data_IF_509041534963
#
_entry.id   IF_509041534963
#
_cell.length_a   1.000
_cell.length_b   1.000
_cell.length_c   1.000
_cell.angle_alpha   90.00
_cell.angle_beta   90.00
_cell.angle_gamma   90.00
#
_symmetry.space_group_name_H-M   'P 1'
#
loop_
_entity.id
_entity.type
_entity.pdbx_description
1 polymer ?
#
# COMPACT_ATOMS: atom_id res chain seq x y z
N UNK A 1 8.31 22.28 -15.31
CA UNK A 1 7.85 23.07 -17.21
C UNK A 1 6.32 22.26 -16.99
N UNK A 2 6.50 23.29 -18.23
CA UNK A 2 4.68 22.93 -18.58
C UNK A 2 4.41 21.62 -19.15
N UNK A 3 3.17 20.72 -18.33
CA UNK A 3 3.20 19.50 -18.08
C UNK A 3 3.37 18.30 -17.53
N UNK A 4 4.44 18.96 -15.99
CA UNK A 4 4.75 18.37 -15.10
C UNK A 4 3.86 18.45 -14.56
N UNK A 5 3.43 17.41 -13.63
CA UNK A 5 2.74 17.11 -12.45
C UNK A 5 3.11 17.10 -11.18
N UNK A 6 2.69 18.03 -10.04
CA UNK A 6 3.84 18.58 -9.37
C UNK A 6 2.59 18.48 -7.90
N UNK A 7 3.31 18.54 -6.93
CA UNK A 7 2.63 18.90 -5.73
C UNK A 7 3.22 19.69 -5.20
N UNK A 8 2.39 21.20 -4.71
CA UNK A 8 2.80 22.04 -3.95
C UNK A 8 2.41 22.09 -2.87
N UNK A 9 2.68 22.21 -1.68
CA UNK A 9 1.82 21.72 -0.30
C UNK A 9 0.50 20.75 -0.37
N UNK A 10 -0.26 20.53 -0.23
CA UNK A 10 -1.54 20.26 -0.22
C UNK A 10 -2.29 19.54 -1.72
N UNK A 11 -1.75 21.59 -2.91
CA UNK A 11 -2.39 20.59 -3.83
C UNK A 11 -1.49 20.07 -4.69
N UNK A 12 -2.22 19.39 -5.64
CA UNK A 12 -1.46 18.24 -7.11
C UNK A 12 -1.82 18.43 -8.10
N UNK A 13 -1.28 18.78 -8.99
CA UNK A 13 -1.76 18.98 -10.29
C UNK A 13 -1.01 19.07 -11.60
N UNK A 14 -1.57 19.16 -12.43
CA UNK A 14 -0.32 19.31 -14.00
C UNK A 14 -0.33 20.87 -14.58
N UNK A 15 1.07 21.53 -14.20
CA UNK A 15 1.41 22.33 -15.10
C UNK A 15 0.82 22.58 -15.99
N UNK A 16 -0.06 23.77 -16.13
CA UNK A 16 -0.80 24.11 -18.00
C UNK A 16 0.00 25.06 -17.89
N UNK A 17 0.01 26.19 -17.31
CA UNK A 17 1.07 27.58 -17.74
C UNK A 17 1.49 28.14 -17.24
N UNK A 18 3.13 28.62 -17.52
CA UNK A 18 3.89 29.37 -16.53
C UNK A 18 4.04 30.69 -17.39
N UNK A 19 3.80 31.71 -16.34
CA UNK A 19 3.69 32.80 -16.61
C UNK A 19 4.69 33.84 -15.86
N UNK A 20 4.83 34.80 -16.15
CA UNK A 20 5.99 35.77 -15.79
C UNK A 20 5.52 36.17 -13.91
N UNK A 21 4.48 36.56 -13.63
CA UNK A 21 4.06 36.54 -12.08
C UNK A 21 3.08 35.38 -11.15
N UNK A 22 3.13 34.88 -12.41
CA UNK A 22 1.66 33.31 -12.16
C UNK A 22 1.80 32.12 -12.73
N UNK A 23 1.64 30.62 -12.32
CA UNK A 23 1.53 29.97 -12.84
C UNK A 23 0.43 29.08 -12.62
N UNK A 24 -0.38 28.81 -13.78
CA UNK A 24 -1.48 27.89 -14.05
C UNK A 24 -0.99 26.19 -13.56
N UNK A 25 -2.22 25.70 -12.65
CA UNK A 25 -1.69 24.11 -12.27
C UNK A 25 -3.40 23.62 -12.30
N UNK A 26 -3.81 22.72 -13.24
CA UNK A 26 -4.71 22.12 -13.33
C UNK A 26 -4.68 20.81 -12.44
N UNK A 27 -5.98 21.30 -11.12
CA UNK A 27 -5.86 19.68 -10.59
C UNK A 27 -6.62 18.51 -11.01
N UNK A 28 -6.18 17.59 -10.24
CA UNK A 28 -7.03 16.23 -10.31
C UNK A 28 -8.28 16.08 -10.54
N UNK A 29 -8.89 17.51 -9.69
CA UNK A 29 -10.88 17.17 -9.83
C UNK A 29 -11.05 18.20 -11.12
N UNK A 30 -10.08 18.65 -12.11
CA UNK A 30 -10.49 19.44 -13.18
C UNK A 30 -10.54 21.13 -12.67
N UNK A 31 -10.48 21.63 -11.55
CA UNK A 31 -9.93 23.03 -11.30
C UNK A 31 -8.89 23.24 -11.60
N UNK A 32 -9.04 24.33 -11.93
CA UNK A 32 -7.41 25.67 -12.64
C UNK A 32 -7.24 26.12 -11.35
N UNK A 33 -5.95 25.66 -10.22
CA UNK A 33 -5.08 26.60 -9.55
C UNK A 33 -4.22 27.73 -10.22
N UNK A 34 -4.48 28.64 -9.58
CA UNK A 34 -3.71 30.18 -9.83
C UNK A 34 -2.50 29.99 -8.94
N UNK A 35 -1.09 30.29 -8.71
CA UNK A 35 0.16 30.33 -7.65
C UNK A 35 0.75 31.36 -8.12
N UNK A 36 1.00 32.33 -7.34
CA UNK A 36 2.28 33.71 -7.30
C UNK A 36 2.82 32.77 -8.05
N UNK A 37 4.20 33.35 -8.54
CA UNK A 37 5.28 32.40 -9.00
C UNK A 37 6.16 32.48 -7.67
N UNK A 38 6.01 33.57 -6.85
CA UNK A 38 6.78 34.07 -5.08
C UNK A 38 6.21 32.79 -4.24
N UNK A 39 4.83 32.89 -3.97
CA UNK A 39 4.12 31.57 -3.44
C UNK A 39 5.30 30.36 -3.68
N UNK A 40 5.27 29.68 -4.88
CA UNK A 40 5.88 28.67 -5.68
C UNK A 40 7.58 28.22 -5.29
N UNK A 41 8.01 29.42 -5.36
CA UNK A 41 9.82 29.65 -5.08
C UNK A 41 9.70 29.63 -3.74
N UNK A 42 8.98 30.05 -2.60
CA UNK A 42 8.76 29.93 -1.64
C UNK A 42 8.26 28.27 -0.84
N UNK A 43 7.36 28.10 -1.54
CA UNK A 43 6.89 26.37 -1.40
C UNK A 43 7.74 25.12 -1.58
N UNK A 44 7.82 23.93 -0.91
CA UNK A 44 8.36 22.71 -1.42
C UNK A 44 7.28 22.46 -2.10
N UNK A 45 8.49 22.06 -3.20
CA UNK A 45 7.17 21.28 -4.39
C UNK A 45 8.35 20.30 -5.13
N UNK A 46 6.80 18.96 -5.31
CA UNK A 46 7.53 17.47 -5.23
C UNK A 46 6.78 17.70 -6.81
N UNK A 47 8.28 17.38 -7.41
CA UNK A 47 7.66 16.94 -9.23
C UNK A 47 7.97 15.50 -9.64
N UNK A 48 6.31 15.10 -9.74
CA UNK A 48 6.51 13.50 -9.93
C UNK A 48 6.97 13.02 -11.44
N UNK A 49 7.20 14.28 -12.34
CA UNK A 49 7.71 13.85 -14.02
C UNK A 49 9.14 13.68 -13.67
N UNK A 50 9.83 13.76 -13.09
CA UNK A 50 11.48 13.94 -12.46
C UNK A 50 11.73 12.68 -12.15
N UNK A 51 10.97 11.88 -11.81
CA UNK A 51 10.88 10.50 -10.74
C UNK A 51 11.50 9.61 -12.07
N UNK A 52 12.43 9.18 -11.85
CA UNK A 52 12.69 7.71 -12.45
C UNK A 52 13.02 6.48 -11.47
N UNK A 53 12.28 6.17 -10.39
CA UNK A 53 12.11 4.98 -10.05
C UNK A 53 10.55 5.57 -9.06
N UNK A 54 9.72 4.52 -9.25
CA UNK A 54 8.56 4.79 -7.87
C UNK A 54 9.17 3.93 -6.96
N UNK A 55 8.94 4.34 -5.29
CA UNK A 55 9.55 3.19 -4.47
C UNK A 55 7.92 2.96 -3.88
N UNK A 56 7.87 2.08 -3.60
CA UNK A 56 6.07 0.99 -3.44
C UNK A 56 6.57 0.64 -2.11
N UNK A 57 5.54 0.42 -0.99
CA UNK A 57 5.83 0.27 0.28
C UNK A 57 4.69 -0.29 0.31
N UNK A 58 4.14 -1.55 0.97
CA UNK A 58 3.26 -2.21 0.89
C UNK A 58 2.92 -3.21 2.32
N UNK A 59 2.02 -3.38 3.07
CA UNK A 59 2.11 -4.36 3.83
C UNK A 59 0.80 -5.28 4.46
N UNK A 60 1.65 -7.07 4.33
CA UNK A 60 0.35 -7.93 4.12
C UNK A 60 0.50 -8.66 5.93
N UNK A 61 -0.74 -8.76 5.95
CA UNK A 61 -1.16 -8.77 7.84
C UNK A 61 -1.87 -10.43 7.56
N UNK A 62 -0.85 -11.48 8.25
CA UNK A 62 -0.99 -12.76 7.99
C UNK A 62 -1.17 -13.27 9.35
N UNK A 63 -2.06 -14.35 8.96
CA UNK A 63 -3.02 -15.34 10.47
C UNK A 63 -1.51 -15.62 11.55
N UNK A 64 -2.10 -14.96 12.38
CA UNK A 64 -1.36 -16.00 13.88
C UNK A 64 -0.96 -17.15 13.90
N UNK A 65 -2.35 -18.09 13.31
CA UNK A 65 -2.07 -19.70 13.50
C UNK A 65 -0.78 -20.13 12.33
N UNK A 66 -0.75 -19.31 11.53
CA UNK A 66 0.33 -19.78 10.35
C UNK A 66 1.89 -19.98 10.94
N UNK A 67 2.05 -21.77 10.83
CA UNK A 67 3.29 -22.61 11.04
C UNK A 67 4.26 -21.74 10.63
N UNK A 68 5.54 -22.04 11.69
CA UNK A 68 6.58 -20.67 11.98
C UNK A 68 7.75 -21.34 10.07
N UNK A 69 7.51 -22.50 9.79
CA UNK A 69 8.31 -22.94 8.25
C UNK A 69 7.65 -22.15 7.40
N UNK A 70 6.31 -21.98 7.13
CA UNK A 70 5.65 -21.10 6.11
C UNK A 70 6.18 -19.38 6.25
N UNK A 71 5.56 -18.98 7.58
CA UNK A 71 5.89 -18.12 7.92
C UNK A 71 7.14 -17.62 8.01
N UNK A 72 8.46 -18.47 7.49
CA UNK A 72 9.94 -18.25 7.25
C UNK A 72 9.88 -18.09 6.49
N UNK A 73 9.06 -18.85 4.99
CA UNK A 73 9.31 -18.86 3.73
C UNK A 73 8.68 -17.58 3.31
N UNK A 74 7.62 -16.81 3.98
CA UNK A 74 7.01 -15.96 3.21
C UNK A 74 7.97 -14.40 2.40
N UNK A 75 9.20 -14.25 2.84
CA UNK A 75 9.94 -13.15 2.40
C UNK A 75 10.11 -13.66 1.10
N UNK A 76 11.05 -14.73 1.07
CA UNK A 76 11.49 -15.82 -0.11
C UNK A 76 10.29 -15.81 -1.40
N UNK A 77 9.18 -16.48 -0.69
CA UNK A 77 7.91 -16.52 -1.91
C UNK A 77 7.40 -14.97 -2.28
N UNK A 78 7.27 -13.57 -2.00
CA UNK A 78 7.42 -13.13 -1.96
C UNK A 78 7.91 -12.09 -3.14
N UNK A 79 9.43 -12.63 -2.98
CA UNK A 79 10.77 -12.35 -3.63
C UNK A 79 10.22 -12.55 -5.13
N UNK A 80 9.79 -14.01 -5.14
CA UNK A 80 9.97 -14.57 -6.53
C UNK A 80 8.86 -13.88 -7.23
N UNK A 81 7.45 -13.73 -6.53
CA UNK A 81 6.17 -13.35 -7.04
C UNK A 81 6.25 -12.09 -7.82
N UNK A 82 7.76 -11.16 -6.99
CA UNK A 82 7.69 -9.79 -7.25
C UNK A 82 8.68 -9.73 -8.54
N UNK A 83 9.80 -10.39 -8.57
CA UNK A 83 10.81 -10.53 -9.35
C UNK A 83 10.23 -11.56 -10.99
N UNK A 84 9.00 -12.28 -10.68
CA UNK A 84 8.00 -12.62 -11.93
C UNK A 84 7.09 -11.64 -12.29
N UNK A 85 7.09 -10.40 -12.22
CA UNK A 85 6.79 -9.58 -12.99
C UNK A 85 7.51 -8.91 -13.89
N UNK A 86 8.47 -9.13 -14.27
CA UNK A 86 9.31 -8.48 -15.23
C UNK A 86 10.59 -7.24 -15.06
N UNK A 87 10.78 -6.74 -15.87
CA UNK A 87 12.27 -6.32 -15.41
C UNK A 87 11.64 -4.54 -15.84
N UNK A 88 10.93 -4.39 -15.43
CA UNK A 88 10.33 -2.81 -15.02
C UNK A 88 9.74 -2.55 -13.54
N UNK A 89 10.45 -3.73 -12.81
CA UNK A 89 10.11 -3.68 -11.06
C UNK A 89 11.97 -4.01 -10.68
N UNK A 90 11.99 -3.99 -9.52
CA UNK A 90 13.16 -3.94 -8.74
C UNK A 90 12.33 -4.51 -7.23
N UNK A 91 12.78 -5.72 -6.72
CA UNK A 91 12.52 -6.27 -5.72
C UNK A 91 13.13 -5.38 -4.78
N UNK A 92 13.23 -4.43 -3.14
CA UNK A 92 14.30 -4.17 -2.26
C UNK A 92 14.43 -5.14 -0.90
N UNK A 93 13.37 -5.15 -0.36
CA UNK A 93 13.11 -6.79 0.88
C UNK A 93 11.74 -6.80 0.87
N UNK A 94 11.83 -7.79 1.60
CA UNK A 94 10.46 -8.12 2.22
C UNK A 94 10.58 -8.31 3.52
N UNK A 95 10.15 -8.11 4.71
CA UNK A 95 10.36 -8.45 6.25
C UNK A 95 9.09 -8.56 7.44
N UNK A 96 9.42 -9.37 7.97
CA UNK A 96 8.47 -9.97 9.15
C UNK A 96 8.71 -8.20 9.77
N UNK A 97 7.73 -7.67 10.30
CA UNK A 97 8.12 -6.33 10.61
C UNK A 97 7.41 -6.21 12.29
N UNK A 98 6.42 -6.82 12.20
CA UNK A 98 5.77 -6.52 14.00
C UNK A 98 5.00 -7.59 14.24
N UNK A 99 4.15 -7.60 15.35
CA UNK A 99 3.18 -8.34 15.76
C UNK A 99 2.52 -6.95 16.30
N UNK A 100 0.92 -7.27 15.82
CA UNK A 100 -0.32 -6.78 15.86
C UNK A 100 -0.92 -7.54 16.25
N UNK A 101 -1.96 -6.47 16.70
CA UNK A 101 -2.89 -6.89 17.71
C UNK A 101 -3.70 -8.34 17.02
N UNK A 102 -3.89 -8.72 15.92
CA UNK A 102 -4.71 -9.88 15.30
C UNK A 102 -3.69 -10.34 13.97
N UNK A 103 -2.57 -9.81 13.88
CA UNK A 103 -1.95 -10.26 12.66
C UNK A 103 -0.71 -10.14 12.93
N UNK A 104 0.24 -10.75 12.22
CA UNK A 104 1.90 -10.77 12.00
C UNK A 104 1.85 -10.15 10.58
N UNK A 105 2.60 -8.67 11.34
CA UNK A 105 2.56 -8.07 9.71
C UNK A 105 3.77 -7.91 8.90
N UNK A 106 4.20 -8.03 8.10
CA UNK A 106 4.67 -8.20 6.78
C UNK A 106 5.08 -7.02 5.96
N UNK A 107 6.22 -5.86 5.69
CA UNK A 107 6.15 -5.11 5.23
C UNK A 107 7.01 -5.26 3.45
N UNK A 108 6.67 -4.40 2.71
CA UNK A 108 7.54 -5.05 1.58
C UNK A 108 7.62 -3.58 0.81
N UNK A 109 9.08 -3.87 0.31
CA UNK A 109 9.48 -2.71 -0.51
C UNK A 109 9.81 -3.03 -1.97
N UNK A 110 9.24 -2.56 -2.68
CA UNK A 110 9.60 -2.47 -4.14
C UNK A 110 10.40 -1.57 -5.02
N UNK A 111 10.64 -1.25 -6.22
CA UNK A 111 10.65 0.24 -7.23
C UNK A 111 10.03 -0.17 -8.51
N UNK A 112 9.39 0.61 -8.86
CA UNK A 112 8.92 0.43 -10.06
C UNK A 112 9.65 1.31 -11.21
N UNK A 113 10.43 1.01 -12.05
CA UNK A 113 11.16 1.56 -13.04
C UNK A 113 10.88 2.58 -14.19
N UNK A 114 9.49 3.44 -13.65
CA UNK A 114 8.93 4.31 -14.34
C UNK A 114 8.65 5.20 -13.39
N UNK A 115 8.12 6.10 -14.34
CA UNK A 115 6.90 7.41 -13.84
C UNK A 115 5.89 7.21 -13.92
N UNK A 116 5.63 6.15 -14.86
CA UNK A 116 4.26 6.07 -15.32
C UNK A 116 3.15 5.30 -14.15
N UNK A 117 2.25 6.05 -13.66
CA UNK A 117 1.42 5.40 -12.88
C UNK A 117 0.00 4.47 -12.80
N UNK A 118 -0.26 4.56 -14.33
CA UNK A 118 -0.95 3.03 -14.61
C UNK A 118 0.17 1.88 -14.86
N UNK A 119 0.95 2.15 -15.16
CA UNK A 119 1.91 1.04 -15.24
C UNK A 119 2.30 0.39 -13.56
N UNK A 120 2.85 1.79 -12.85
CA UNK A 120 2.50 1.45 -10.93
C UNK A 120 1.59 0.27 -10.60
N UNK A 121 0.39 0.98 -11.16
CA UNK A 121 -1.09 0.42 -10.39
C UNK A 121 -1.40 -0.85 -11.45
N UNK A 122 -1.07 -1.62 -12.48
CA UNK A 122 -1.55 -2.58 -13.04
C UNK A 122 0.09 -3.69 -12.51
N UNK A 123 0.85 -2.59 -12.62
CA UNK A 123 1.77 -4.11 -11.28
C UNK A 123 1.66 -4.38 -10.09
N UNK A 124 0.99 -3.27 -9.21
CA UNK A 124 0.53 -3.40 -8.02
C UNK A 124 -0.88 -4.38 -8.20
N UNK A 125 -1.80 -4.63 -9.02
CA UNK A 125 -2.94 -5.23 -8.91
C UNK A 125 -2.32 -6.48 -9.48
N UNK A 126 -1.34 -6.90 -10.09
CA UNK A 126 -0.72 -8.53 -10.96
C UNK A 126 0.35 -8.82 -9.38
N UNK A 127 0.82 -8.14 -8.73
CA UNK A 127 1.20 -8.48 -7.48
C UNK A 127 0.32 -9.38 -6.13
N UNK A 128 -0.73 -8.42 -6.32
CA UNK A 128 -1.57 -9.12 -5.91
C UNK A 128 -2.30 -10.27 -5.74
N UNK A 129 -2.87 -10.02 -6.96
CA UNK A 129 -3.21 -11.36 -7.33
C UNK A 129 -2.53 -12.51 -7.54
N UNK A 130 -1.42 -12.10 -7.58
CA UNK A 130 -0.23 -13.30 -7.57
C UNK A 130 -0.24 -14.06 -6.22
N UNK A 131 0.17 -12.65 -5.06
CA UNK A 131 -0.05 -12.90 -3.66
C UNK A 131 -0.94 -13.54 -3.23
N UNK A 132 -1.77 -13.69 -3.76
CA UNK A 132 -3.59 -13.71 -3.50
C UNK A 132 -3.59 -15.33 -3.55
N UNK A 133 -2.97 -15.89 -5.09
CA UNK A 133 -3.00 -17.17 -5.36
C UNK A 133 -1.92 -18.16 -4.62
N UNK A 134 -0.96 -17.90 -4.75
CA UNK A 134 0.44 -18.78 -4.29
C UNK A 134 0.24 -18.16 -2.44
N UNK A 135 -0.54 -17.87 -2.07
CA UNK A 135 -0.67 -17.88 -0.53
C UNK A 135 -1.82 -19.10 -0.42
N UNK A 136 -3.00 -18.94 -1.08
CA UNK A 136 -3.71 -19.91 -1.41
C UNK A 136 -3.24 -21.54 -1.32
N UNK A 137 -2.47 -21.74 -2.86
CA UNK A 137 -1.98 -23.11 -2.86
C UNK A 137 -0.72 -23.15 -1.06
N UNK A 138 -0.19 -22.36 -0.98
CA UNK A 138 0.92 -22.58 0.78
C UNK A 138 -0.15 -22.90 1.50
N UNK A 139 -1.23 -22.23 1.55
CA UNK A 139 -2.19 -22.40 2.73
C UNK A 139 -1.43 -21.92 3.88
N UNK A 140 -1.57 -20.38 3.15
CA UNK A 140 -1.27 -19.50 4.19
C UNK A 140 -2.44 -18.40 3.71
N UNK A 141 -2.70 -18.51 5.37
CA UNK A 141 -3.81 -17.27 5.62
C UNK A 141 -3.85 -15.85 5.63
N UNK A 142 -4.33 -14.79 5.37
CA UNK A 142 -4.71 -13.18 5.86
C UNK A 142 -5.09 -13.50 6.78
N UNK A 143 -4.86 -12.21 7.70
CA UNK A 143 -5.46 -11.58 9.30
C UNK A 143 -6.73 -11.03 9.09
N UNK A 144 -7.68 -11.88 9.62
CA UNK A 144 -9.05 -11.00 10.06
C UNK A 144 -9.15 -10.31 10.88
N UNK A 145 -9.63 -9.27 11.73
CA UNK A 145 -9.88 -8.69 12.65
C UNK A 145 -10.66 -9.80 13.57
N UNK A 146 -9.70 -10.09 15.02
CA UNK A 146 -10.19 -11.45 15.57
C UNK A 146 -10.76 -11.22 17.06
N UNK A 147 -11.59 -11.65 17.91
CA UNK A 147 -11.77 -11.60 18.86
C UNK A 147 -11.85 -13.36 19.57
N UNK A 148 -11.46 -13.11 20.99
CA UNK A 148 -11.53 -14.73 21.52
C UNK A 148 -13.09 -14.48 22.59
N UNK A 149 -13.69 -15.10 22.33
CA UNK A 149 -14.94 -14.92 22.96
C UNK A 149 -15.16 -16.56 23.98
N UNK A 150 -14.99 -16.06 25.24
CA UNK A 150 -15.42 -17.05 26.39
C UNK A 150 -17.05 -17.19 26.70
N UNK A 151 -17.86 -18.35 26.33
CA UNK A 151 -18.97 -18.59 26.78
C UNK A 151 -19.16 -19.33 27.92
N UNK A 152 -19.60 -18.73 29.15
CA UNK A 152 -19.68 -19.40 30.01
C UNK A 152 -21.61 -19.52 30.27
N UNK A 153 -21.67 -20.80 30.11
CA UNK A 153 -22.90 -21.57 30.03
C UNK A 153 -24.22 -21.18 31.65
N UNK A 154 -24.52 -20.11 31.54
CA UNK A 154 -25.47 -19.83 32.87
C UNK A 154 -26.13 -21.10 33.01
N UNK A 155 -25.82 -22.15 34.09
CA UNK A 155 -27.08 -22.65 34.64
C UNK A 155 -27.80 -22.48 35.40
N UNK A 156 -29.13 -22.07 34.38
CA UNK A 156 -30.54 -21.70 34.87
C UNK A 156 -30.73 -23.05 35.45
N UNK A 157 -31.05 -23.34 37.59
CA UNK A 157 -31.14 -24.02 38.65
C UNK A 157 -32.62 -23.44 38.40
N UNK A 158 -33.71 -24.80 38.29
CA UNK A 158 -34.62 -24.73 37.80
C UNK A 158 -35.06 -24.64 39.18
N UNK A 159 -36.36 -23.59 39.34
CA UNK A 159 -36.51 -23.72 41.41
C UNK A 159 -37.36 -25.08 41.04
N UNK A 160 -37.43 -25.51 42.34
CA UNK A 160 -37.91 -26.86 42.89
C UNK A 160 -38.96 -26.76 43.65
N UNK A 161 -40.15 -27.24 42.34
CA UNK A 161 -41.35 -27.00 43.10
C UNK A 161 -41.00 -28.67 43.81
N UNK A 162 -41.48 -27.77 45.04
CA UNK A 162 -41.72 -28.59 46.52
C UNK A 162 -43.32 -28.69 46.41
N UNK A 163 -43.92 -29.61 45.93
CA UNK A 163 -45.97 -30.01 46.48
C UNK A 163 -45.44 -30.04 48.04
#
# INVERSE_FOLDING_TARGET
>A
VVGDFILVDNFCGTVEHIGLKSTRIRSLSGEQLVFSNHDLLNSRIQNYRQMQERRVVFTLRINYQTPYEKLAAIPSLLKEIIEAQGSKIRFDRAHFKSYEPSSLDFEIVYYVLSDDYYLYMDLQQQINLAIFHRFAEEGIEFAYPTQTVYLNPVCHSEPNEKA
#
